data_IF_873060145364
#
_entry.id   IF_873060145364
#
_cell.length_a   1.000
_cell.length_b   1.000
_cell.length_c   1.000
_cell.angle_alpha   90.00
_cell.angle_beta   90.00
_cell.angle_gamma   90.00
#
_symmetry.space_group_name_H-M   'P 1'
#
loop_
_entity.id
_entity.type
_entity.pdbx_description
1 polymer ?
#
# COMPACT_ATOMS: atom_id res chain seq x y z
N UNK A 1 0.27 -17.09 -24.25
CA UNK A 1 0.58 -15.71 -25.30
C UNK A 1 -0.42 -15.41 -26.52
N UNK A 2 -1.11 -13.95 -26.27
CA UNK A 2 -1.69 -13.75 -26.80
C UNK A 2 -1.66 -12.60 -27.89
N UNK A 3 -1.76 -12.89 -29.47
CA UNK A 3 -1.21 -12.20 -29.99
C UNK A 3 -1.94 -10.81 -30.30
N UNK A 4 -1.31 -9.90 -29.79
CA UNK A 4 -2.05 -8.59 -30.43
C UNK A 4 -1.45 -8.60 -31.74
N UNK A 5 -2.95 -8.12 -32.31
CA UNK A 5 -2.67 -7.86 -34.13
C UNK A 5 -3.18 -6.23 -34.65
N UNK A 6 -3.06 -5.74 -33.29
CA UNK A 6 -3.48 -4.06 -33.94
C UNK A 6 -1.34 -3.43 -33.54
N UNK A 7 -1.17 -3.47 -34.47
CA UNK A 7 0.21 -2.54 -34.05
C UNK A 7 0.26 -0.84 -33.60
N UNK A 8 -0.98 -0.69 -33.98
CA UNK A 8 -0.80 0.67 -33.64
C UNK A 8 -0.91 1.34 -31.77
N UNK A 9 -1.55 0.17 -31.45
CA UNK A 9 -1.25 0.38 -29.78
C UNK A 9 -0.53 -0.12 -29.05
N UNK A 10 0.80 -1.04 -29.64
CA UNK A 10 1.97 -0.73 -29.01
C UNK A 10 2.11 0.32 -28.52
N UNK A 11 2.90 0.10 -26.97
CA UNK A 11 4.15 0.52 -26.30
C UNK A 11 4.66 1.06 -26.85
N UNK A 12 5.32 2.05 -27.20
CA UNK A 12 6.40 2.33 -28.39
C UNK A 12 7.53 3.78 -26.82
N UNK A 13 8.48 3.29 -26.89
CA UNK A 13 9.70 3.93 -26.24
C UNK A 13 9.64 5.37 -26.92
N UNK A 14 10.50 6.17 -26.23
CA UNK A 14 11.00 7.28 -26.72
C UNK A 14 12.08 7.47 -26.13
N UNK A 15 13.54 7.84 -26.34
CA UNK A 15 14.58 8.04 -26.42
C UNK A 15 15.06 9.19 -26.21
N UNK A 16 16.20 9.89 -25.68
CA UNK A 16 17.09 11.05 -26.33
C UNK A 16 18.02 10.55 -27.49
N UNK A 17 18.84 11.87 -28.02
CA UNK A 17 19.84 11.20 -28.81
C UNK A 17 20.86 10.37 -28.51
N UNK A 18 21.17 10.26 -26.84
CA UNK A 18 22.09 9.39 -26.54
C UNK A 18 21.81 8.19 -25.80
N UNK A 19 20.26 7.66 -25.85
CA UNK A 19 19.88 6.59 -25.84
C UNK A 19 19.00 6.31 -24.61
N UNK A 20 18.82 7.71 -23.97
CA UNK A 20 18.49 7.63 -22.29
C UNK A 20 16.64 8.10 -22.78
N UNK A 21 16.33 6.98 -21.62
CA UNK A 21 14.71 7.41 -21.49
C UNK A 21 14.06 8.50 -21.37
N UNK A 22 13.26 8.73 -22.32
CA UNK A 22 12.34 9.70 -21.94
C UNK A 22 11.03 9.67 -21.61
N UNK A 23 10.37 8.89 -22.56
CA UNK A 23 8.94 7.78 -22.15
C UNK A 23 8.70 6.45 -22.70
N UNK A 24 7.52 5.98 -22.65
CA UNK A 24 6.81 4.93 -23.22
C UNK A 24 5.75 5.57 -23.47
N UNK A 25 4.63 5.03 -24.35
CA UNK A 25 3.32 5.65 -24.93
C UNK A 25 2.91 4.68 -25.62
N UNK A 26 1.44 4.94 -25.34
CA UNK A 26 0.57 3.34 -26.50
C UNK A 26 0.41 4.87 -26.92
N UNK A 27 -0.50 4.43 -28.34
CA UNK A 27 -1.14 5.28 -29.31
C UNK A 27 -2.80 4.67 -29.77
N UNK A 28 -3.56 5.31 -29.69
CA UNK A 28 -4.99 4.53 -30.70
C UNK A 28 -5.52 4.02 -29.82
N UNK A 29 -5.32 4.14 -28.94
CA UNK A 29 -6.21 3.62 -26.97
C UNK A 29 -7.53 3.65 -27.46
N UNK A 30 -7.53 5.15 -27.69
CA UNK A 30 -8.46 6.36 -27.48
C UNK A 30 -9.60 5.80 -28.90
N UNK A 31 -9.13 4.88 -29.66
CA UNK A 31 -10.15 4.42 -31.16
C UNK A 31 -11.44 2.94 -30.34
N UNK A 32 -10.71 2.44 -29.06
CA UNK A 32 -11.33 1.83 -28.77
C UNK A 32 -11.65 2.73 -27.21
N UNK A 33 -11.77 3.46 -26.80
CA UNK A 33 -12.88 4.61 -25.83
C UNK A 33 -11.55 4.58 -24.41
N UNK A 34 -10.81 4.54 -24.53
CA UNK A 34 -9.77 4.56 -23.16
C UNK A 34 -8.71 5.72 -23.56
N UNK A 35 -8.30 6.03 -22.73
CA UNK A 35 -7.10 6.83 -22.65
C UNK A 35 -5.85 6.38 -22.77
N UNK A 36 -4.83 6.94 -23.80
CA UNK A 36 -3.46 6.50 -24.22
C UNK A 36 -2.70 6.48 -22.97
N UNK A 37 -2.43 5.52 -22.43
CA UNK A 37 -1.34 5.25 -21.62
C UNK A 37 0.31 5.79 -22.20
N UNK A 38 0.32 6.47 -20.93
CA UNK A 38 2.08 7.21 -21.16
C UNK A 38 3.02 6.92 -19.84
N UNK A 39 4.11 6.38 -19.98
CA UNK A 39 4.98 6.07 -18.76
C UNK A 39 6.18 7.18 -18.41
N UNK A 40 6.61 8.24 -18.09
CA UNK A 40 7.27 9.08 -17.85
C UNK A 40 8.70 8.61 -17.27
N UNK A 41 8.40 7.56 -16.48
CA UNK A 41 9.74 7.09 -14.98
C UNK A 41 10.10 5.48 -15.59
N UNK A 42 11.35 5.88 -16.08
CA UNK A 42 12.14 3.93 -16.47
C UNK A 42 11.58 3.01 -15.80
N UNK A 43 11.10 2.32 -15.81
CA UNK A 43 10.72 1.01 -15.22
C UNK A 43 10.98 -0.16 -15.88
N UNK A 44 12.01 -0.86 -15.07
CA UNK A 44 11.92 -2.46 -15.52
C UNK A 44 11.30 -3.39 -15.99
N UNK A 45 11.24 -4.12 -17.45
CA UNK A 45 10.32 -4.86 -17.79
C UNK A 45 8.75 -3.87 -18.13
N UNK A 46 8.87 -3.00 -18.41
CA UNK A 46 8.16 -1.94 -18.51
C UNK A 46 6.72 -2.18 -19.82
N UNK A 47 7.55 -3.36 -20.33
CA UNK A 47 6.43 -3.95 -21.81
C UNK A 47 5.65 -4.75 -21.00
N UNK A 48 5.96 -5.83 -20.48
CA UNK A 48 4.84 -7.07 -19.71
C UNK A 48 3.87 -6.15 -19.14
N UNK A 49 4.38 -5.05 -18.22
CA UNK A 49 3.24 -3.99 -17.29
C UNK A 49 2.47 -3.53 -18.80
N UNK A 50 2.90 -2.67 -19.63
CA UNK A 50 1.94 -2.69 -20.47
C UNK A 50 0.88 -3.83 -21.53
N UNK A 51 1.81 -4.78 -22.05
CA UNK A 51 0.89 -5.57 -22.12
C UNK A 51 -0.44 -6.28 -21.51
N UNK A 52 -0.01 -6.55 -20.09
CA UNK A 52 -0.80 -6.70 -18.92
C UNK A 52 -1.99 -5.90 -18.82
N UNK A 53 -1.97 -4.44 -18.96
CA UNK A 53 -3.12 -3.56 -19.41
C UNK A 53 -3.70 -3.53 -20.07
N UNK A 54 -3.17 -3.96 -21.39
CA UNK A 54 -4.24 -3.62 -22.67
C UNK A 54 -4.40 -4.77 -22.94
N UNK A 55 -4.02 -5.87 -22.60
CA UNK A 55 -5.30 -7.12 -22.42
C UNK A 55 -6.08 -7.30 -21.41
N UNK A 56 -5.73 -6.47 -20.46
CA UNK A 56 -7.60 -6.46 -19.82
C UNK A 56 -8.35 -5.35 -20.50
N UNK A 57 -8.02 -4.55 -21.29
CA UNK A 57 -8.58 -3.60 -21.78
C UNK A 57 -9.39 -4.59 -23.19
N UNK A 58 -8.74 -5.24 -23.61
CA UNK A 58 -9.93 -6.05 -24.81
C UNK A 58 -10.31 -6.97 -24.18
N UNK A 59 -10.31 -7.34 -22.69
CA UNK A 59 -11.17 -8.46 -22.09
C UNK A 59 -12.16 -7.66 -21.47
N UNK A 60 -12.25 -6.42 -21.98
CA UNK A 60 -13.05 -5.57 -21.00
C UNK A 60 -13.41 -5.74 -19.03
N UNK A 61 -11.99 -6.10 -19.02
CA UNK A 61 -11.94 -5.96 -17.39
C UNK A 61 -10.75 -5.29 -17.11
N UNK A 62 -10.77 -3.65 -17.61
CA UNK A 62 -10.06 -2.63 -17.52
C UNK A 62 -10.97 -1.91 -16.35
N UNK A 63 -10.34 -1.14 -15.72
CA UNK A 63 -10.48 -0.27 -14.81
C UNK A 63 -9.36 0.49 -14.12
N UNK A 64 -9.54 1.78 -15.06
CA UNK A 64 -8.69 3.07 -14.84
C UNK A 64 -8.65 3.36 -13.79
N UNK A 65 -9.17 3.00 -12.34
CA UNK A 65 -9.14 3.57 -10.96
C UNK A 65 -7.92 1.81 -10.11
N UNK A 66 -8.18 0.81 -10.87
CA UNK A 66 -7.27 0.11 -10.70
C UNK A 66 -5.91 -0.28 -10.48
N UNK A 67 -5.13 -0.98 -9.69
CA UNK A 67 -4.01 -0.72 -8.94
C UNK A 67 -3.29 -2.19 -9.77
N UNK A 68 -2.39 -2.21 -10.21
CA UNK A 68 -1.46 -3.51 -11.29
C UNK A 68 -0.24 -3.85 -9.58
N UNK A 69 0.37 -4.63 -9.68
CA UNK A 69 1.60 -4.64 -9.18
C UNK A 69 2.16 -5.29 -10.42
N UNK A 70 3.58 -5.17 -9.88
CA UNK A 70 4.71 -5.62 -10.80
C UNK A 70 5.76 -5.32 -10.51
N UNK A 71 6.54 -6.36 -10.50
CA UNK A 71 7.77 -6.50 -9.92
C UNK A 71 7.76 -6.14 -9.08
N UNK A 72 6.77 -6.47 -7.78
CA UNK A 72 6.65 -6.37 -6.21
C UNK A 72 6.06 -4.71 -6.29
N UNK A 73 6.10 -4.01 -6.64
CA UNK A 73 5.98 -2.65 -7.22
C UNK A 73 4.12 -2.54 -7.79
N UNK A 74 3.84 -1.41 -6.92
CA UNK A 74 2.22 -1.35 -7.11
C UNK A 74 2.07 -0.11 -8.04
N UNK A 75 1.54 0.33 -9.13
CA UNK A 75 1.16 0.81 -10.37
C UNK A 75 -0.07 1.33 -9.80
N UNK A 76 -0.84 2.62 -10.20
CA UNK A 76 -2.00 3.37 -11.22
C UNK A 76 -1.83 4.51 -11.92
N UNK A 77 -3.22 4.54 -12.68
CA UNK A 77 -3.30 5.40 -14.02
C UNK A 77 -3.81 6.42 -13.07
N UNK A 78 -3.30 7.47 -13.38
CA UNK A 78 -3.97 9.12 -13.25
C UNK A 78 -4.39 9.70 -14.29
N UNK A 79 -5.69 9.97 -14.16
CA UNK A 79 -5.83 10.78 -15.91
C UNK A 79 -4.93 12.09 -15.82
N UNK A 80 -4.25 12.06 -17.50
CA UNK A 80 -3.84 13.78 -17.35
C UNK A 80 -4.48 14.14 -18.64
N UNK A 81 -4.37 15.39 -18.88
CA UNK A 81 -4.99 15.93 -19.85
C UNK A 81 -4.34 15.32 -20.96
N UNK A 82 -5.44 15.63 -21.88
CA UNK A 82 -5.10 15.47 -23.72
C UNK A 82 -5.81 13.76 -23.89
N UNK A 83 -6.58 13.35 -23.14
CA UNK A 83 -6.89 11.80 -23.27
C UNK A 83 -5.85 11.29 -22.95
N UNK A 84 -4.77 11.47 -22.12
CA UNK A 84 -3.65 10.50 -21.54
C UNK A 84 -4.29 9.64 -20.43
N UNK A 85 -3.62 8.90 -19.98
CA UNK A 85 -3.32 7.90 -18.78
C UNK A 85 -1.81 7.74 -18.30
N UNK A 86 -1.53 8.88 -17.27
CA UNK A 86 0.06 8.39 -16.52
C UNK A 86 -0.32 7.31 -16.11
N UNK A 87 1.02 5.89 -16.28
CA UNK A 87 1.23 5.03 -15.29
C UNK A 87 2.26 5.45 -14.33
N UNK A 88 1.91 5.68 -13.03
CA UNK A 88 2.62 6.71 -12.02
C UNK A 88 3.00 5.04 -10.91
N UNK A 89 3.78 4.87 -9.83
CA UNK A 89 4.09 4.47 -9.10
C UNK A 89 3.16 4.96 -7.96
N UNK A 90 2.28 4.09 -7.91
CA UNK A 90 1.59 4.03 -6.49
C UNK A 90 2.20 4.56 -4.97
N UNK A 91 1.49 5.90 -4.34
CA UNK A 91 2.05 5.73 -3.18
C UNK A 91 2.04 4.65 -2.00
N UNK A 92 2.97 3.89 -1.75
CA UNK A 92 2.69 2.76 -0.54
C UNK A 92 1.81 3.08 0.19
N UNK A 93 1.24 4.27 0.59
CA UNK A 93 0.87 4.97 2.11
C UNK A 93 -0.65 5.13 1.38
N UNK A 94 -1.25 5.36 0.06
CA UNK A 94 -2.85 4.84 -0.29
C UNK A 94 -2.97 3.81 -0.25
N UNK A 95 -2.13 2.53 -0.30
CA UNK A 95 -2.76 0.94 0.08
C UNK A 95 -2.82 0.75 1.26
N UNK A 96 -2.08 0.98 2.43
CA UNK A 96 -2.15 0.10 3.68
C UNK A 96 -3.31 1.26 4.15
N UNK A 97 -4.43 0.74 4.29
CA UNK A 97 -5.85 1.80 5.16
C UNK A 97 -5.90 0.99 6.28
N UNK A 98 -6.01 1.75 6.99
CA UNK A 98 -6.80 1.53 8.59
C UNK A 98 -8.40 1.30 8.59
N UNK A 99 -8.87 -0.28 8.58
CA UNK A 99 -10.19 0.32 8.25
C UNK A 99 -11.13 -0.25 9.67
N UNK A 100 -11.76 0.45 9.86
CA UNK A 100 -13.11 0.27 11.52
C UNK A 100 -13.96 -0.65 11.17
N UNK A 101 -13.71 -1.71 12.31
CA UNK A 101 -15.44 -2.66 12.22
C UNK A 101 -15.91 -1.94 13.44
N UNK A 102 -16.75 -1.95 13.21
CA UNK A 102 -17.88 -1.47 14.15
C UNK A 102 -18.67 -2.14 15.09
N UNK A 103 -19.37 -2.70 16.35
CA UNK A 103 -20.05 -3.71 16.89
C UNK A 103 -21.22 -3.64 16.20
N UNK A 104 -21.93 -4.64 15.30
CA UNK A 104 -23.21 -4.87 14.69
C UNK A 104 -24.15 -4.54 15.53
N UNK A 105 -24.34 -4.63 17.22
CA UNK A 105 -25.38 -3.85 17.64
C UNK A 105 -25.44 -2.82 18.12
N UNK A 106 -24.39 -2.14 18.27
CA UNK A 106 -24.57 -0.43 18.92
C UNK A 106 -23.60 0.48 17.78
N UNK A 107 -23.10 0.08 17.20
CA UNK A 107 -22.61 0.94 15.80
C UNK A 107 -21.16 1.45 16.47
N UNK A 108 -20.95 1.25 17.80
CA UNK A 108 -20.10 1.76 18.33
C UNK A 108 -18.31 1.35 17.88
N UNK A 109 -17.42 1.63 17.15
CA UNK A 109 -16.21 1.24 16.68
C UNK A 109 -15.89 -0.10 18.13
N UNK A 110 -15.47 -1.28 17.39
CA UNK A 110 -14.87 -2.46 18.09
C UNK A 110 -13.41 -2.59 17.94
N UNK A 111 -13.13 -2.50 16.53
CA UNK A 111 -11.66 -2.93 16.27
C UNK A 111 -11.48 -2.14 15.18
N UNK A 112 -9.61 -1.90 14.94
CA UNK A 112 -8.94 -0.92 13.93
C UNK A 112 -8.20 -2.54 13.21
N UNK A 113 -7.92 -2.60 12.08
CA UNK A 113 -7.28 -3.36 11.05
C UNK A 113 -7.07 -2.31 10.06
N UNK A 114 -5.53 -2.97 9.68
CA UNK A 114 -4.87 -2.55 8.51
C UNK A 114 -5.35 -3.30 7.37
N UNK A 115 -5.62 -2.77 6.49
CA UNK A 115 -5.66 -3.92 4.60
C UNK A 115 -4.57 -3.18 3.90
N UNK A 116 -3.57 -3.92 3.20
CA UNK A 116 -2.73 -4.02 2.46
C UNK A 116 -1.57 -4.38 2.23
N UNK A 117 -1.38 -4.68 3.73
CA UNK A 117 0.34 -5.22 4.23
C UNK A 117 0.52 -6.16 4.12
N UNK A 118 -0.26 -7.50 3.52
CA UNK A 118 0.07 -8.72 3.29
C UNK A 118 0.21 -8.20 1.78
N UNK A 119 -0.15 -7.07 0.63
CA UNK A 119 0.23 -7.22 -0.83
C UNK A 119 1.19 -6.47 -1.21
N UNK A 120 1.58 -5.47 -0.20
CA UNK A 120 2.83 -4.61 -0.46
C UNK A 120 3.96 -4.89 0.21
N UNK A 121 3.80 -5.79 1.22
CA UNK A 121 5.22 -5.97 2.42
C UNK A 121 5.40 -7.43 2.91
N UNK A 122 4.52 -8.34 2.05
CA UNK A 122 4.27 -9.49 2.41
C UNK A 122 4.09 -10.09 4.02
N UNK A 123 3.30 -9.08 4.48
CA UNK A 123 3.27 -8.88 6.15
C UNK A 123 1.69 -9.15 6.38
N UNK A 124 1.74 -10.10 7.38
CA UNK A 124 0.17 -9.86 8.42
C UNK A 124 -0.60 -9.04 8.60
N UNK A 125 -1.76 -8.99 8.56
CA UNK A 125 -2.75 -7.58 8.74
C UNK A 125 -2.32 -7.34 10.37
N UNK A 126 -2.24 -6.25 10.54
CA UNK A 126 -2.43 -5.59 12.09
C UNK A 126 -3.72 -5.41 12.44
N UNK A 127 -3.91 -5.65 13.85
CA UNK A 127 -5.09 -5.53 14.33
C UNK A 127 -5.43 -5.00 15.90
N UNK A 128 -6.07 -4.07 16.24
CA UNK A 128 -5.98 -3.85 17.25
C UNK A 128 -7.12 -2.91 17.56
N UNK A 129 -7.68 -3.46 19.02
CA UNK A 129 -9.14 -3.19 19.77
C UNK A 129 -9.02 -1.46 19.52
N UNK A 130 -10.78 -0.95 19.84
CA UNK A 130 -10.61 0.30 19.17
C UNK A 130 -10.51 0.99 20.89
N UNK A 131 -11.39 0.42 21.97
CA UNK A 131 -10.96 0.68 23.22
C UNK A 131 -9.88 0.95 23.93
N UNK A 132 -8.81 0.54 22.83
CA UNK A 132 -7.14 0.75 22.82
C UNK A 132 -7.04 2.54 22.73
N UNK A 133 -6.14 3.19 24.25
CA UNK A 133 -5.52 4.42 23.89
C UNK A 133 -5.00 4.71 22.76
N UNK A 134 -4.98 5.66 22.05
CA UNK A 134 -4.19 5.57 20.34
C UNK A 134 -3.93 4.72 19.75
N UNK A 135 -5.18 3.86 19.36
CA UNK A 135 -5.40 2.63 18.59
C UNK A 135 -4.87 3.00 17.20
N UNK A 136 -5.80 3.85 16.90
CA UNK A 136 -4.89 4.29 14.78
C UNK A 136 -3.79 4.84 14.97
N UNK A 137 -3.24 5.77 16.19
CA UNK A 137 -2.14 6.16 16.36
C UNK A 137 -0.67 5.12 16.16
N UNK A 138 -0.99 4.12 17.22
CA UNK A 138 -0.40 2.99 17.21
C UNK A 138 0.09 1.75 15.64
N UNK A 139 -1.19 1.75 15.29
CA UNK A 139 -1.16 1.08 13.77
C UNK A 139 -0.75 1.89 12.97
N UNK A 140 -0.91 3.64 12.94
CA UNK A 140 -0.05 4.04 11.53
C UNK A 140 1.31 3.84 11.94
N UNK A 141 2.07 4.37 13.15
CA UNK A 141 3.48 4.02 13.35
C UNK A 141 3.97 2.62 13.20
N UNK A 142 3.05 1.72 13.53
CA UNK A 142 3.57 0.46 13.20
C UNK A 142 3.47 -0.04 11.63
N UNK A 143 2.74 0.28 10.97
CA UNK A 143 2.82 0.83 9.34
C UNK A 143 4.47 1.17 8.80
N UNK A 144 4.77 2.11 9.13
CA UNK A 144 5.35 3.11 9.08
C UNK A 144 7.24 2.26 9.36
N UNK A 145 6.96 1.41 10.32
CA UNK A 145 8.34 0.56 10.91
C UNK A 145 8.43 -0.66 10.15
N UNK A 146 6.79 -1.11 9.43
CA UNK A 146 7.03 -2.28 8.68
C UNK A 146 7.65 -1.75 7.62
N UNK A 147 7.67 -0.42 7.01
CA UNK A 147 8.11 -0.01 5.27
C UNK A 147 9.24 0.26 6.03
N UNK A 148 9.95 0.41 6.86
CA UNK A 148 11.17 0.80 7.45
C UNK A 148 12.14 -0.73 7.25
N UNK A 149 11.94 -1.69 8.07
CA UNK A 149 12.49 -2.61 8.34
C UNK A 149 12.08 -4.29 7.69
N UNK A 150 10.68 -3.98 7.04
CA UNK A 150 10.06 -5.17 6.00
C UNK A 150 9.16 -5.97 6.82
N UNK A 151 9.68 -6.33 8.03
CA UNK A 151 8.69 -6.96 8.72
C UNK A 151 8.28 -6.55 10.04
N UNK A 152 7.49 -6.86 11.07
CA UNK A 152 7.38 -6.80 12.18
C UNK A 152 7.40 -8.31 12.87
N UNK A 153 7.76 -9.35 13.70
CA UNK A 153 7.42 -9.99 14.44
C UNK A 153 6.98 -9.99 16.00
N UNK A 154 6.44 -10.73 16.74
CA UNK A 154 6.28 -11.32 18.39
C UNK A 154 7.30 -10.55 19.31
N UNK A 155 8.48 -10.37 18.58
CA UNK A 155 9.64 -10.13 19.71
C UNK A 155 9.34 -8.30 19.71
N UNK A 156 8.47 -7.76 18.93
CA UNK A 156 8.65 -6.36 19.16
C UNK A 156 7.72 -5.95 19.73
N UNK A 157 7.52 -4.58 20.62
CA UNK A 157 7.14 -4.02 21.16
C UNK A 157 7.02 -2.11 20.69
N UNK A 158 5.71 -1.76 20.97
CA UNK A 158 5.97 -0.19 20.82
C UNK A 158 5.58 0.21 22.11
N UNK A 159 6.48 1.45 22.74
CA UNK A 159 5.82 2.19 24.20
C UNK A 159 5.34 3.61 23.66
N UNK A 160 4.20 3.67 24.19
CA UNK A 160 3.55 5.63 24.35
C UNK A 160 3.27 5.94 25.41
N UNK A 161 3.74 6.72 25.97
CA UNK A 161 3.01 7.73 26.99
C UNK A 161 2.96 6.63 28.71
N UNK A 162 4.31 5.92 28.19
CA UNK A 162 4.30 4.83 29.79
C UNK A 162 3.24 3.90 29.35
N UNK A 163 2.66 3.40 28.07
CA UNK A 163 2.00 1.99 27.68
C UNK A 163 2.86 1.33 26.83
N UNK A 164 3.17 0.12 27.36
CA UNK A 164 3.63 -1.29 26.60
C UNK A 164 2.88 -1.76 25.67
N UNK A 165 2.78 -1.76 24.50
CA UNK A 165 1.88 -3.04 23.63
C UNK A 165 2.99 -4.03 22.74
N UNK A 166 2.33 -5.37 22.94
CA UNK A 166 3.14 -6.18 22.24
C UNK A 166 2.18 -6.86 20.90
N UNK A 167 2.75 -7.49 20.46
CA UNK A 167 2.39 -8.11 19.08
C UNK A 167 2.49 -9.85 19.47
N UNK A 168 0.48 -10.18 18.71
CA UNK A 168 1.37 -11.38 19.14
C UNK A 168 0.26 -12.10 17.50
N UNK A 169 0.75 -13.36 17.16
CA UNK A 169 0.48 -13.87 15.68
C UNK A 169 -0.87 -14.58 16.08
N UNK A 170 -1.98 -14.50 15.21
CA UNK A 170 -3.21 -15.33 15.40
C UNK A 170 -4.12 -15.54 13.79
N UNK A 171 -4.98 -16.38 14.43
CA UNK A 171 -5.74 -15.94 12.70
C UNK A 171 -6.97 -16.08 12.79
N UNK A 172 -7.86 -14.95 11.66
CA UNK A 172 -9.21 -14.75 12.17
C UNK A 172 -9.74 -16.36 11.70
N UNK A 173 -11.16 -16.00 11.91
CA UNK A 173 -12.13 -17.24 11.89
C UNK A 173 -11.86 -17.73 10.61
N UNK A 174 -11.79 -16.79 9.38
CA UNK A 174 -11.14 -18.07 8.08
C UNK A 174 -9.35 -18.84 7.88
N UNK A 175 -8.81 -18.63 8.81
CA UNK A 175 -7.51 -18.83 9.22
C UNK A 175 -6.69 -17.99 8.68
N UNK A 176 -6.78 -17.24 8.26
CA UNK A 176 -6.18 -15.66 7.47
C UNK A 176 -5.12 -15.22 8.68
N UNK A 177 -3.58 -15.09 8.87
CA UNK A 177 -2.75 -15.04 9.86
C UNK A 177 -3.04 -13.50 10.26
N UNK A 178 -2.89 -12.91 11.49
CA UNK A 178 -2.86 -11.29 11.22
C UNK A 178 -2.25 -11.06 12.54
N UNK A 179 -1.69 -10.17 12.99
CA UNK A 179 -0.74 -9.29 13.92
C UNK A 179 -1.86 -8.97 15.22
N UNK A 180 -2.20 -9.64 16.37
CA UNK A 180 -2.98 -8.27 17.08
C UNK A 180 -2.30 -7.67 18.14
N UNK A 181 -2.47 -6.65 18.28
CA UNK A 181 -1.69 -5.46 18.98
C UNK A 181 -2.17 -5.46 20.55
N UNK A 182 -1.98 -5.72 21.28
CA UNK A 182 -2.51 -6.02 22.79
C UNK A 182 -1.87 -4.99 23.67
N UNK A 183 -2.31 -3.80 24.39
CA UNK A 183 -2.11 -3.60 25.47
C UNK A 183 -1.59 -4.22 26.73
N UNK A 184 -0.13 -4.06 27.21
CA UNK A 184 -0.12 -4.60 28.43
C UNK A 184 0.19 -3.78 29.41
N UNK A 185 -0.38 -3.62 30.47
CA UNK A 185 -0.29 -3.03 31.89
C UNK A 185 0.98 -3.41 32.37
N UNK A 186 1.69 -2.54 32.27
CA UNK A 186 3.32 -2.72 32.80
C UNK A 186 2.54 -1.90 34.14
N UNK A 187 3.50 -1.86 35.19
CA UNK A 187 3.08 -1.61 36.27
C UNK A 187 4.01 -0.47 36.84
N UNK A 188 4.18 0.07 35.61
CA UNK A 188 5.69 1.19 35.58
C UNK A 188 5.29 2.71 36.32
N UNK A 189 5.43 3.06 37.19
CA UNK A 189 5.67 4.73 38.04
C UNK A 189 6.28 5.23 36.83
N UNK A 190 5.37 6.70 37.08
CA UNK A 190 5.74 7.55 35.48
C UNK A 190 6.76 8.22 35.81
N UNK A 191 7.79 7.57 34.91
CA UNK A 191 9.12 9.15 35.27
C UNK A 191 8.59 10.39 33.88
N UNK A 192 8.35 11.15 35.04
CA UNK A 192 8.06 12.57 34.37
C UNK A 192 9.09 13.20 33.89
N UNK A 193 9.65 13.08 32.53
CA UNK A 193 10.42 13.44 31.89
C UNK A 193 10.03 15.19 31.07
N UNK A 194 10.28 15.66 31.98
CA UNK A 194 9.53 17.53 31.08
C UNK A 194 11.45 17.74 30.73
N UNK A 195 11.33 17.86 29.66
CA UNK A 195 12.08 18.57 27.89
C UNK A 195 12.01 17.56 27.30
N UNK A 196 11.12 17.89 26.52
CA UNK A 196 11.86 18.18 24.91
C UNK A 196 11.05 18.19 23.29
N UNK A 197 10.92 19.60 23.07
CA UNK A 197 9.85 20.23 21.61
C UNK A 197 10.29 18.93 20.71
N UNK A 198 9.19 18.78 19.82
CA UNK A 198 9.41 17.79 18.13
C UNK A 198 10.30 16.41 18.15
N UNK A 199 9.90 15.21 19.34
CA UNK A 199 10.32 13.77 18.93
C UNK A 199 9.18 13.49 18.71
N UNK A 200 8.43 12.35 17.89
CA UNK A 200 7.48 11.68 17.65
C UNK A 200 7.47 10.54 18.94
N UNK A 201 6.56 10.68 19.94
CA UNK A 201 6.36 10.10 21.01
C UNK A 201 6.42 8.64 21.19
N UNK A 202 6.73 7.72 19.86
CA UNK A 202 6.45 6.54 19.58
C UNK A 202 7.69 6.08 19.39
N UNK A 203 8.23 4.76 20.21
CA UNK A 203 9.65 4.38 20.27
C UNK A 203 9.71 3.19 20.12
N UNK A 204 10.41 2.16 19.28
CA UNK A 204 10.49 0.89 19.21
C UNK A 204 11.56 -0.08 20.30
N UNK A 205 11.01 -0.90 20.74
CA UNK A 205 11.76 -1.72 21.57
C UNK A 205 12.09 -2.92 21.15
N UNK A 206 13.48 -3.43 20.41
CA UNK A 206 13.60 -5.12 20.28
C UNK A 206 14.19 -5.60 21.19
#
# INVERSE_FOLDING_TARGET
MYQFYDPSIKPILTTDLDGRFIKVQTYGLFNYGYPDIVLNEYIENYEELFLSIIDRIFRVEFDINATWSHNGELFNLEYVKDNLAALVLAPKNDFVKIITINNPLNEEPAKYITKGLTNIYDHPELEIQASIVFSREILAFSVEEIEKEGAINEDYSIEYENHLYTFHLTSDRYGKRLFQIMHKDCGLTPILNTNNKNRSHLYRIK
#
